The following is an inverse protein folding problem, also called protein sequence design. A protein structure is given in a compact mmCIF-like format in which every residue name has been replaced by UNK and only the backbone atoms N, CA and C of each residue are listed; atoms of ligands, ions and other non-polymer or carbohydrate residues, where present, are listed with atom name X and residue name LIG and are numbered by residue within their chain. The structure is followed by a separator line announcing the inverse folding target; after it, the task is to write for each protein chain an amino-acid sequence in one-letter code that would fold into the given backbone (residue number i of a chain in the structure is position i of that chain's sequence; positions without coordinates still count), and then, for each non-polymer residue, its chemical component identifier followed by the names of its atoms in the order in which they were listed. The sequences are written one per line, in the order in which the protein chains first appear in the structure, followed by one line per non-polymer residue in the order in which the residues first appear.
data_IF_733088953259
#
_entry.id   IF_733088953259
#
_cell.length_a   1.000
_cell.length_b   1.000
_cell.length_c   1.000
_cell.angle_alpha   90.00
_cell.angle_beta   90.00
_cell.angle_gamma   90.00
#
_symmetry.space_group_name_H-M   'P 1'
#
loop_
_entity.id
_entity.type
_entity.pdbx_description
1 polymer ?
#
# COMPACT_ATOMS: atom_id res chain seq x y z
N UNK A 1 -32.07 12.69 -12.70
CA UNK A 1 -31.43 11.74 -12.42
C UNK A 1 -30.75 11.43 -14.03
N UNK A 2 -30.99 12.40 -14.76
CA UNK A 2 -30.44 12.46 -16.17
C UNK A 2 -28.67 12.53 -16.64
N UNK A 3 -28.22 13.46 -15.26
CA UNK A 3 -26.89 14.05 -14.81
C UNK A 3 -25.88 12.67 -14.61
N UNK A 4 -26.41 12.08 -13.28
CA UNK A 4 -25.29 10.70 -12.90
C UNK A 4 -25.90 9.56 -14.34
N UNK A 5 -26.74 9.19 -15.02
CA UNK A 5 -26.69 8.40 -16.27
C UNK A 5 -26.34 8.23 -17.00
N UNK A 6 -26.03 9.80 -17.50
CA UNK A 6 -25.26 10.32 -18.96
C UNK A 6 -23.92 10.37 -18.37
N UNK A 7 -23.67 10.68 -17.14
CA UNK A 7 -21.72 10.75 -16.74
C UNK A 7 -21.55 9.39 -16.80
N UNK A 8 -22.39 8.69 -15.78
CA UNK A 8 -21.72 7.15 -16.17
C UNK A 8 -21.68 6.48 -17.33
N UNK A 9 -22.73 6.42 -17.84
CA UNK A 9 -22.41 5.96 -19.85
C UNK A 9 -21.45 6.79 -20.42
N UNK A 10 -20.98 7.92 -20.10
CA UNK A 10 -20.07 8.68 -20.82
C UNK A 10 -18.64 8.13 -19.67
N UNK A 11 -18.63 7.81 -18.53
CA UNK A 11 -17.46 7.25 -18.73
C UNK A 11 -17.06 5.57 -18.63
N UNK A 12 -18.19 5.16 -18.87
CA UNK A 12 -17.78 3.38 -19.40
C UNK A 12 -17.21 3.85 -20.77
N UNK A 13 -17.32 4.75 -21.61
CA UNK A 13 -17.12 4.90 -22.82
C UNK A 13 -15.77 5.33 -22.53
N UNK A 14 -15.43 6.36 -21.80
CA UNK A 14 -14.01 6.49 -21.65
C UNK A 14 -12.81 5.85 -21.05
N UNK A 15 -13.67 4.78 -20.84
CA UNK A 15 -12.87 3.37 -20.02
C UNK A 15 -12.75 2.44 -20.76
N UNK A 16 -13.68 2.68 -21.84
CA UNK A 16 -13.44 1.55 -23.47
C UNK A 16 -12.22 1.85 -24.33
N UNK A 17 -12.30 3.42 -24.58
CA UNK A 17 -11.67 4.06 -25.59
C UNK A 17 -10.20 3.99 -25.70
N UNK A 18 -9.72 3.04 -24.17
CA UNK A 18 -8.28 3.32 -23.55
C UNK A 18 -7.82 4.17 -23.87
N UNK A 19 -8.39 5.82 -23.61
CA UNK A 19 -7.35 7.21 -23.59
C UNK A 19 -6.24 7.22 -23.15
N UNK A 20 -5.24 7.56 -23.82
CA UNK A 20 -3.77 7.63 -23.49
C UNK A 20 -3.65 8.37 -22.23
N UNK A 21 -4.63 9.39 -22.05
CA UNK A 21 -4.29 10.40 -20.50
C UNK A 21 -4.75 9.56 -19.37
N UNK A 22 -5.53 8.74 -19.44
CA UNK A 22 -6.37 7.47 -18.88
C UNK A 22 -5.22 6.68 -18.05
N UNK A 23 -4.92 6.19 -19.61
CA UNK A 23 -3.62 4.98 -19.48
C UNK A 23 -2.22 5.46 -18.55
N UNK A 24 -1.72 6.79 -19.22
CA UNK A 24 -1.12 7.10 -18.31
C UNK A 24 -1.26 7.02 -16.64
N UNK A 25 -2.12 8.11 -16.24
CA UNK A 25 -2.95 8.40 -14.78
C UNK A 25 -3.02 6.87 -14.48
N UNK A 26 -3.46 5.60 -14.78
CA UNK A 26 -3.12 4.27 -14.00
C UNK A 26 -1.63 3.81 -14.23
N UNK A 27 -0.95 4.09 -15.10
CA UNK A 27 0.48 3.08 -15.16
C UNK A 27 1.37 4.05 -14.04
N UNK A 28 0.72 5.50 -14.00
CA UNK A 28 2.24 6.25 -12.52
C UNK A 28 1.05 5.94 -11.13
N UNK A 29 0.35 5.52 -11.17
CA UNK A 29 -0.97 5.18 -10.05
C UNK A 29 0.37 3.80 -9.62
N UNK A 30 -0.17 2.97 -10.54
CA UNK A 30 0.57 1.55 -10.25
C UNK A 30 1.38 1.07 -10.38
N UNK A 31 2.45 2.28 -10.48
CA UNK A 31 4.29 2.27 -10.59
C UNK A 31 4.56 2.93 -9.22
N UNK A 32 3.38 3.85 -8.90
CA UNK A 32 3.84 4.75 -7.51
C UNK A 32 3.48 3.30 -6.46
N UNK A 33 2.57 3.35 -6.40
CA UNK A 33 1.85 1.99 -5.15
C UNK A 33 2.58 0.79 -5.18
N UNK A 34 2.51 0.51 -6.59
CA UNK A 34 3.40 -1.07 -6.46
C UNK A 34 4.89 -1.31 -6.27
N UNK A 35 5.45 0.35 -6.32
CA UNK A 35 6.87 0.20 -5.98
C UNK A 35 7.14 0.70 -4.27
N UNK A 36 6.45 1.49 -4.14
CA UNK A 36 5.70 1.92 -2.26
C UNK A 36 5.48 0.20 -1.55
N UNK A 37 4.87 -0.61 -1.73
CA UNK A 37 4.35 -1.69 -1.62
C UNK A 37 5.58 -2.68 -1.32
N UNK A 38 6.43 -2.80 -2.39
CA UNK A 38 7.58 -3.47 -2.44
C UNK A 38 8.41 -3.17 -1.63
N UNK A 39 8.85 -2.37 -1.58
CA UNK A 39 9.76 -1.07 -0.80
C UNK A 39 9.51 -1.83 0.74
N UNK A 40 8.35 -0.85 1.13
CA UNK A 40 7.74 -1.32 2.46
C UNK A 40 7.79 -2.50 2.76
N UNK A 41 7.36 -3.81 1.53
CA UNK A 41 7.31 -5.35 2.07
C UNK A 41 8.87 -5.20 2.52
N UNK A 42 10.00 -5.29 1.64
CA UNK A 42 11.02 -5.54 1.74
C UNK A 42 11.87 -5.34 3.19
N UNK A 43 10.86 -4.55 3.82
CA UNK A 43 11.69 -3.81 5.31
C UNK A 43 10.34 -3.91 6.50
N UNK A 44 8.95 -4.22 6.06
CA UNK A 44 8.35 -4.77 7.18
C UNK A 44 7.60 -5.89 7.19
N UNK A 45 8.17 -7.00 6.62
CA UNK A 45 8.20 -8.34 6.79
C UNK A 45 8.95 -8.65 7.74
N UNK A 46 10.84 -8.12 7.64
CA UNK A 46 11.52 -8.90 8.41
C UNK A 46 11.52 -8.22 9.37
N UNK A 47 10.90 -6.78 9.22
CA UNK A 47 10.39 -5.79 10.84
C UNK A 47 9.44 -6.94 12.06
N UNK A 48 8.59 -7.00 11.35
CA UNK A 48 7.45 -7.60 11.58
C UNK A 48 7.69 -8.93 12.08
N UNK A 49 8.16 -10.18 11.38
CA UNK A 49 8.98 -11.51 11.56
C UNK A 49 9.43 -11.02 13.03
N UNK A 50 10.55 -10.59 12.90
CA UNK A 50 11.71 -10.01 13.91
C UNK A 50 10.74 -9.74 15.28
N UNK A 51 10.10 -9.00 15.45
CA UNK A 51 8.94 -8.44 16.25
C UNK A 51 8.20 -9.85 16.77
N UNK A 52 7.60 -10.23 15.85
CA UNK A 52 7.17 -11.56 16.42
C UNK A 52 7.64 -12.51 16.70
N UNK A 53 8.59 -13.11 16.44
CA UNK A 53 9.57 -14.32 16.59
C UNK A 53 10.24 -14.11 17.60
N UNK A 54 10.94 -12.89 17.70
CA UNK A 54 11.77 -12.68 19.54
C UNK A 54 10.96 -12.33 20.29
N UNK A 55 11.51 -13.23 21.54
CA UNK A 55 11.32 -12.02 23.12
C UNK A 55 12.41 -11.38 23.41
N UNK A 56 11.92 -9.83 23.62
CA UNK A 56 12.61 -8.81 24.24
C UNK A 56 12.06 -8.33 24.88
N UNK A 57 12.87 -6.90 25.79
CA UNK A 57 11.99 -5.93 26.94
C UNK A 57 11.21 -5.44 25.67
N UNK A 58 10.20 -4.81 26.07
CA UNK A 58 9.78 -3.17 25.26
C UNK A 58 9.04 -3.95 24.47
N UNK A 59 8.93 -5.22 24.08
CA UNK A 59 7.96 -5.44 22.51
C UNK A 59 6.63 -5.56 22.46
N UNK A 60 5.94 -5.24 23.81
CA UNK A 60 4.52 -4.25 23.84
C UNK A 60 4.42 -3.27 23.58
N UNK A 61 5.25 -1.90 23.93
CA UNK A 61 5.68 -0.67 23.46
C UNK A 61 5.84 -1.04 22.32
N UNK A 62 6.86 -1.56 21.36
CA UNK A 62 7.09 -1.18 20.05
C UNK A 62 5.60 -2.06 18.97
N UNK A 63 4.98 -2.95 19.72
CA UNK A 63 3.48 -3.21 19.39
C UNK A 63 2.81 -2.58 19.30
N UNK A 64 2.48 -1.98 20.29
CA UNK A 64 1.86 -0.66 20.32
C UNK A 64 1.96 0.54 19.34
N UNK A 65 3.26 0.84 19.34
CA UNK A 65 3.56 1.95 18.82
C UNK A 65 3.71 1.81 17.41
N UNK A 66 3.57 0.52 16.87
CA UNK A 66 2.96 0.46 15.34
C UNK A 66 1.50 0.51 15.36
N UNK A 67 0.58 -0.11 15.86
CA UNK A 67 -1.04 -0.13 16.24
C UNK A 67 -1.21 1.75 16.14
N UNK A 68 -0.76 2.27 16.59
CA UNK A 68 -0.56 3.76 17.08
C UNK A 68 -0.13 4.27 15.81
N UNK A 69 0.65 3.81 15.04
CA UNK A 69 1.20 4.38 13.40
C UNK A 69 -0.12 4.54 12.36
N UNK A 70 -0.86 3.25 12.76
CA UNK A 70 -2.13 2.88 11.59
C UNK A 70 -2.73 3.63 11.81
N UNK A 71 -3.06 4.21 12.64
CA UNK A 71 -4.23 5.35 12.65
C UNK A 71 -3.52 7.25 12.49
N UNK A 72 -2.54 7.21 12.33
CA UNK A 72 -1.96 8.37 11.64
C UNK A 72 -2.92 9.16 10.23
N UNK A 73 -2.93 10.60 10.14
CA UNK A 73 -3.50 10.71 9.49
C UNK A 73 -2.68 11.31 8.42
N UNK A 74 -2.64 10.70 6.73
CA UNK A 74 -1.88 10.84 5.74
C UNK A 74 -1.26 11.96 5.38
N UNK A 75 -2.32 13.31 5.99
CA UNK A 75 -1.72 14.45 5.78
C UNK A 75 -0.98 14.91 6.28
N UNK A 76 -0.57 14.32 7.79
CA UNK A 76 0.50 14.86 8.74
C UNK A 76 1.77 14.19 8.23
N UNK A 77 1.57 12.81 7.95
CA UNK A 77 2.66 11.95 7.07
C UNK A 77 3.47 12.57 5.61
N UNK A 78 2.66 13.28 4.53
CA UNK A 78 2.80 13.91 4.08
C UNK A 78 3.48 15.12 4.24
N UNK A 79 3.33 16.06 5.36
CA UNK A 79 3.77 17.12 5.81
C UNK A 79 5.04 17.12 6.11
N UNK A 80 5.40 15.85 7.45
CA UNK A 80 6.64 15.88 7.47
C UNK A 80 7.54 15.27 6.77
N UNK A 81 7.37 14.46 5.70
CA UNK A 81 7.85 13.98 4.35
C UNK A 81 8.16 15.09 3.51
N UNK A 82 7.35 15.98 3.62
CA UNK A 82 7.68 18.09 2.69
C UNK A 82 8.56 18.40 3.43
N UNK A 83 8.73 18.24 4.91
CA UNK A 83 9.55 19.04 5.84
C UNK A 83 11.08 18.96 5.43
N UNK A 84 11.35 17.25 5.80
CA UNK A 84 12.37 17.27 5.12
C UNK A 84 12.81 17.22 3.49
N UNK A 85 12.22 16.82 2.59
CA UNK A 85 12.44 16.82 1.33
C UNK A 85 12.04 18.71 0.42
N UNK A 86 11.86 19.64 0.87
CA UNK A 86 11.78 20.67 0.57
C UNK A 86 12.73 21.30 0.33
N UNK A 87 13.19 22.31 -0.45
CA UNK A 87 14.26 23.19 -0.84
C UNK A 87 14.60 23.65 0.71
N UNK A 88 14.28 23.91 1.60
CA UNK A 88 14.92 24.52 3.15
C UNK A 88 15.03 23.35 3.95
N UNK A 89 14.88 21.73 3.36
CA UNK A 89 14.72 20.43 4.39
C UNK A 89 16.33 20.05 4.04
N UNK A 90 16.54 19.26 4.94
CA UNK A 90 17.44 18.66 5.30
C UNK A 90 18.32 17.66 3.64
N UNK A 91 16.82 16.93 3.22
CA UNK A 91 17.09 16.61 1.61
C UNK A 91 17.01 17.22 1.15
N UNK A 92 16.80 18.95 0.63
CA UNK A 92 16.67 19.60 -0.20
C UNK A 92 17.12 19.56 -1.48
N UNK A 93 18.56 18.94 -1.27
CA UNK A 93 19.93 19.49 -2.54
C UNK A 93 19.31 18.38 -3.26
N UNK A 94 18.70 17.13 -3.34
CA UNK A 94 18.12 16.23 -4.02
C UNK A 94 16.88 16.49 -5.32
N UNK A 95 16.37 17.61 -4.71
CA UNK A 95 15.61 17.93 -5.41
C UNK A 95 14.34 17.02 -6.19
N UNK A 96 13.90 16.42 -4.45
CA UNK A 96 12.95 15.28 -4.68
C UNK A 96 11.38 15.81 -4.98
N UNK A 97 11.05 17.00 -4.32
CA UNK A 97 9.85 17.34 -4.44
C UNK A 97 9.11 17.47 -5.91
N UNK A 98 7.64 17.10 -5.95
CA UNK A 98 7.00 17.01 -6.91
C UNK A 98 7.14 15.89 -7.96
N UNK A 99 8.49 14.78 -7.50
CA UNK A 99 8.53 13.45 -8.16
C UNK A 99 7.60 12.47 -7.70
N UNK A 100 7.88 11.38 -8.67
CA UNK A 100 7.34 10.17 -8.67
C UNK A 100 7.91 9.65 -7.15
N UNK A 101 9.42 9.76 -7.06
CA UNK A 101 10.61 9.22 -6.11
C UNK A 101 9.81 10.21 -5.06
N UNK A 102 9.20 11.30 -4.49
CA UNK A 102 8.49 11.72 -3.15
C UNK A 102 7.69 11.27 -2.45
N UNK A 103 6.82 10.69 -4.09
CA UNK A 103 5.78 10.25 -3.72
C UNK A 103 5.75 8.56 -3.27
N UNK A 104 6.66 8.08 -3.60
CA UNK A 104 7.00 6.57 -2.76
C UNK A 104 7.58 6.54 -1.75
N UNK A 105 8.38 8.16 -1.84
CA UNK A 105 9.34 7.34 0.12
C UNK A 105 7.44 7.98 0.89
N UNK A 106 6.73 8.64 0.40
CA UNK A 106 5.73 9.60 1.53
C UNK A 106 4.36 7.78 1.99
N UNK A 107 4.72 7.28 0.45
CA UNK A 107 3.48 5.71 0.27
C UNK A 107 4.00 4.74 1.50
N UNK A 108 5.37 4.38 0.97
CA UNK A 108 6.29 3.35 1.96
C UNK A 108 6.05 4.16 3.27
N UNK A 109 6.73 4.84 4.01
CA UNK A 109 6.10 5.78 5.48
C UNK A 109 5.06 5.48 5.83
N UNK A 110 3.94 5.72 5.51
CA UNK A 110 2.50 5.17 5.03
C UNK A 110 2.39 3.71 5.52
N UNK A 111 2.70 2.63 4.62
CA UNK A 111 2.10 1.61 4.51
C UNK A 111 3.23 0.36 5.32
N UNK A 112 4.75 1.17 5.78
CA UNK A 112 5.61 0.05 6.49
C UNK A 112 4.64 -0.63 7.87
N UNK A 113 4.51 0.02 8.85
CA UNK A 113 3.89 -0.17 9.68
C UNK A 113 2.25 -1.11 9.47
N UNK A 114 1.74 -0.81 8.51
CA UNK A 114 0.81 -1.70 8.05
C UNK A 114 1.26 -3.20 7.58
N UNK A 115 2.34 -3.47 7.19
CA UNK A 115 2.79 -4.47 6.86
C UNK A 115 3.45 -5.21 7.84
N UNK A 116 4.27 -4.47 8.68
CA UNK A 116 5.01 -4.86 10.04
C UNK A 116 3.62 -5.47 11.04
N UNK A 117 2.98 -4.27 10.96
CA UNK A 117 1.79 -5.16 12.11
C UNK A 117 0.90 -6.51 11.82
N UNK A 118 0.46 -6.47 10.35
CA UNK A 118 0.20 -7.40 9.92
C UNK A 118 0.69 -9.07 9.85
N UNK A 119 2.19 -8.26 9.52
CA UNK A 119 3.13 -9.52 9.62
C UNK A 119 2.88 -10.01 10.66
N UNK A 120 2.89 -8.92 11.91
CA UNK A 120 2.98 -9.69 13.41
C UNK A 120 1.65 -10.37 13.70
N UNK A 121 0.88 -9.79 12.91
CA UNK A 121 -0.80 -10.55 13.09
C UNK A 121 -1.17 -12.04 12.59
N UNK A 122 0.08 -12.56 11.65
CA UNK A 122 0.24 -13.39 10.78
C UNK A 122 0.38 -14.33 11.43
N UNK A 123 1.59 -14.28 11.65
CA UNK A 123 2.71 -15.19 13.18
C UNK A 123 2.59 -15.51 14.28
N UNK A 124 1.79 -14.87 14.63
CA UNK A 124 1.06 -15.26 16.18
C UNK A 124 -0.02 -15.65 16.15
N UNK A 125 -0.59 -15.96 14.97
CA UNK A 125 -1.65 -16.97 14.55
C UNK A 125 -1.04 -18.15 14.48
N UNK A 126 -0.01 -18.40 13.92
CA UNK A 126 0.38 -19.68 13.72
C UNK A 126 0.78 -20.39 15.46
N UNK A 127 -0.04 -21.76 15.28
CA UNK A 127 0.06 -22.92 16.49
C UNK A 127 1.62 -22.77 16.90
N UNK A 128 1.81 -22.52 18.24
CA UNK A 128 3.24 -23.04 18.66
C UNK A 128 3.41 -24.30 18.15
N UNK A 129 2.59 -25.27 18.29
CA UNK A 129 3.26 -27.00 17.60
C UNK A 129 3.83 -26.90 16.87
N UNK A 130 3.95 -26.02 15.92
CA UNK A 130 4.93 -25.83 14.76
C UNK A 130 6.31 -25.78 15.01
N UNK A 131 6.34 -24.77 16.17
CA UNK A 131 7.72 -24.01 16.60
C UNK A 131 8.31 -25.71 17.49
N UNK A 132 7.41 -25.93 18.45
CA UNK A 132 8.12 -27.09 19.41
C UNK A 132 7.95 -28.45 18.65
N UNK A 133 7.23 -28.48 17.70
CA UNK A 133 7.84 -29.82 16.64
C UNK A 133 9.19 -29.69 16.07
N UNK A 134 9.12 -28.59 15.40
CA UNK A 134 10.79 -28.36 14.60
C UNK A 134 12.04 -28.59 15.78
N UNK A 135 11.64 -27.91 16.60
CA UNK A 135 12.78 -27.68 17.93
C UNK A 135 12.86 -29.74 18.14
N UNK A 136 11.71 -30.50 18.41
CA UNK A 136 12.12 -31.69 18.70
C UNK A 136 12.62 -32.41 17.55
N UNK A 137 12.38 -32.03 16.49
CA UNK A 137 13.04 -33.09 15.39
C UNK A 137 14.54 -32.20 15.37
N UNK A 138 14.91 -31.35 16.07
CA UNK A 138 16.59 -30.55 15.51
C UNK A 138 16.62 -29.78 14.96
N UNK A 139 15.68 -29.04 14.60
CA UNK A 139 15.55 -27.96 13.81
C UNK A 139 16.54 -26.46 14.70
N UNK A 140 17.23 -26.02 13.87
CA UNK A 140 18.05 -24.53 14.58
C UNK A 140 17.11 -23.97 14.32
N UNK A 141 17.79 -22.64 14.71
CA UNK A 141 17.11 -21.32 15.61
C UNK A 141 16.19 -20.70 13.34
N UNK A 142 17.33 -20.91 12.54
CA UNK A 142 16.90 -20.49 11.60
C UNK A 142 15.90 -21.45 10.89
N UNK A 143 15.91 -22.45 11.00
CA UNK A 143 15.17 -23.42 10.68
C UNK A 143 13.90 -23.17 10.89
N UNK A 144 13.48 -23.20 11.90
CA UNK A 144 12.94 -23.11 12.88
C UNK A 144 11.59 -21.77 12.23
N UNK A 145 12.23 -21.08 11.93
CA UNK A 145 12.07 -19.24 11.67
C UNK A 145 11.57 -19.46 10.16
N UNK A 146 12.27 -20.27 9.16
CA UNK A 146 11.56 -20.86 8.05
C UNK A 146 10.35 -21.64 8.33
N UNK A 147 10.06 -22.32 8.82
CA UNK A 147 9.13 -23.44 8.73
C UNK A 147 7.72 -22.08 10.06
N UNK A 148 8.33 -21.53 10.69
CA UNK A 148 7.33 -20.59 10.72
C UNK A 148 6.84 -19.09 9.74
N UNK A 149 7.61 -18.94 9.01
CA UNK A 149 7.64 -17.78 7.86
C UNK A 149 6.57 -18.58 6.85
N UNK A 150 7.28 -19.81 6.51
CA UNK A 150 6.62 -20.84 5.65
C UNK A 150 4.57 -20.88 5.89
N UNK A 151 4.58 -21.21 7.48
CA UNK A 151 3.00 -21.37 7.34
C UNK A 151 2.53 -20.02 7.56
N UNK A 152 3.13 -18.91 7.96
CA UNK A 152 2.36 -17.69 7.87
C UNK A 152 2.04 -16.79 6.30
N UNK A 153 3.13 -17.63 5.41
CA UNK A 153 2.73 -17.17 3.94
C UNK A 153 1.72 -16.60 3.15
N UNK A 154 0.41 -16.95 3.60
CA UNK A 154 -0.75 -16.80 3.31
C UNK A 154 -1.21 -15.48 4.08
N UNK A 155 -0.77 -15.11 5.26
CA UNK A 155 -1.37 -13.95 5.97
C UNK A 155 -0.87 -12.84 5.79
N UNK A 156 1.47 -13.40 5.25
CA UNK A 156 2.16 -12.44 5.15
C UNK A 156 1.40 -11.40 3.76
N UNK A 157 0.95 -12.73 2.59
CA UNK A 157 0.39 -11.93 1.43
C UNK A 157 -0.86 -11.22 1.29
N UNK A 158 -1.73 -11.66 2.47
CA UNK A 158 -2.55 -10.27 2.81
C UNK A 158 -2.25 -8.96 3.25
N UNK A 159 -1.57 -9.36 4.13
CA UNK A 159 -0.80 -7.64 5.01
C UNK A 159 -0.57 -7.09 3.58
N UNK A 160 0.58 -7.74 2.64
CA UNK A 160 0.92 -6.65 1.15
C UNK A 160 -0.21 -6.23 0.05
N UNK A 161 -1.53 -7.28 0.25
CA UNK A 161 -2.52 -7.19 -0.66
C UNK A 161 -3.09 -6.04 0.37
N UNK A 162 -3.04 -5.90 1.50
CA UNK A 162 -3.91 -4.83 2.13
C UNK A 162 -3.69 -3.54 2.05
N UNK A 163 -1.88 -3.63 2.27
CA UNK A 163 -1.03 -2.21 2.15
C UNK A 163 -1.08 -1.68 0.76
N UNK A 164 -1.35 -2.54 -0.10
CA UNK A 164 -1.73 -1.99 -1.47
C UNK A 164 -2.66 -1.41 -2.18
N UNK A 165 -3.58 -1.84 -1.29
CA UNK A 165 -5.23 -1.74 -1.60
C UNK A 165 -5.14 -0.13 -0.75
N UNK A 166 -4.64 -0.08 0.46
CA UNK A 166 -4.01 1.11 1.19
C UNK A 166 -3.94 2.31 0.23
N UNK A 167 -3.05 1.93 -0.09
CA UNK A 167 -1.66 3.00 -0.77
C UNK A 167 -2.44 3.56 -2.15
N UNK A 168 -2.83 2.25 -2.59
CA UNK A 168 -3.68 2.88 -4.29
C UNK A 168 -4.78 3.73 -3.62
N UNK A 169 -5.14 3.70 -3.16
CA UNK A 169 -6.01 4.57 -2.82
C UNK A 169 -5.67 6.00 -1.92
N UNK A 170 -4.66 6.06 -1.96
CA UNK A 170 -4.08 7.69 -1.41
C UNK A 170 -4.29 8.72 -2.20
N UNK A 171 -5.08 10.04 -1.23
CA UNK A 171 -4.74 11.33 -2.35
C UNK A 171 -3.98 12.57 -1.08
N UNK A 172 -3.72 12.50 0.04
CA UNK A 172 -3.23 13.35 0.69
C UNK A 172 -1.54 13.49 0.37
N UNK A 173 -0.84 12.36 0.55
CA UNK A 173 0.20 12.04 -0.08
C UNK A 173 0.78 12.64 -1.05
N UNK A 174 -0.22 11.87 -2.32
CA UNK A 174 0.14 12.09 -3.62
C UNK A 174 0.10 13.38 -3.83
N UNK A 175 -1.02 14.20 -3.68
CA UNK A 175 -1.07 15.86 -3.29
C UNK A 175 0.09 16.35 -3.58
N UNK A 176 0.47 16.27 -1.66
CA UNK A 176 1.17 17.05 -1.35
C UNK A 176 2.78 17.01 -1.97
N UNK A 177 2.95 15.35 -2.11
CA UNK A 177 4.37 15.15 -2.44
C UNK A 177 4.79 15.57 -4.03
N UNK A 178 4.01 14.68 -5.13
CA UNK A 178 3.72 14.59 -6.31
C UNK A 178 2.91 15.72 -7.32
N UNK A 179 2.34 16.78 -6.50
CA UNK A 179 1.80 18.50 -6.75
C UNK A 179 0.98 17.72 -7.99
N UNK A 180 0.44 16.73 -8.50
CA UNK A 180 -0.70 16.40 -9.05
C UNK A 180 -0.05 16.91 -10.62
N UNK A 181 0.99 16.77 -11.50
CA UNK A 181 1.68 16.90 -12.32
C UNK A 181 1.01 16.30 -13.57
N UNK A 182 0.37 16.63 -14.63
CA UNK A 182 -0.22 15.84 -15.96
C UNK A 182 1.06 14.95 -16.17
N UNK A 183 0.77 13.65 -16.72
CA UNK A 183 1.61 13.10 -17.01
C UNK A 183 3.04 12.14 -16.26
N UNK A 184 2.85 12.68 -14.90
CA UNK A 184 4.79 12.94 -14.61
C UNK A 184 3.98 12.16 -12.98
N UNK A 185 3.25 12.77 -12.49
CA UNK A 185 2.86 12.37 -10.63
C UNK A 185 1.20 12.30 -10.64
N UNK A 186 0.34 12.77 -11.43
CA UNK A 186 -0.95 12.60 -11.86
C UNK A 186 -1.22 10.98 -11.57
N UNK A 187 -1.53 10.56 -10.24
CA UNK A 187 -2.56 9.79 -10.10
C UNK A 187 -4.35 9.92 -10.38
N UNK A 188 -5.05 8.10 -10.21
CA UNK A 188 -6.11 8.13 -10.16
C UNK A 188 -6.63 8.92 -9.55
N UNK A 189 -6.36 9.09 -8.17
CA UNK A 189 -6.87 9.23 -7.15
C UNK A 189 -6.76 10.58 -7.03
N UNK A 190 -5.93 11.41 -7.49
CA UNK A 190 -5.32 13.17 -7.78
C UNK A 190 -5.98 13.56 -8.81
N UNK A 191 -6.33 12.79 -9.64
CA UNK A 191 -6.80 13.19 -10.84
C UNK A 191 -8.55 13.15 -10.36
N UNK A 192 -8.75 12.55 -9.98
CA UNK A 192 -10.40 12.49 -9.56
C UNK A 192 -10.77 13.42 -8.57
N UNK A 193 -10.28 13.64 -7.55
CA UNK A 193 -10.22 15.28 -6.87
C UNK A 193 -10.26 16.58 -7.79
N UNK A 194 -9.54 16.65 -8.81
CA UNK A 194 -9.10 17.62 -9.50
C UNK A 194 -10.52 17.17 -10.47
N UNK A 195 -10.61 16.79 -11.28
CA UNK A 195 -11.94 16.87 -12.11
C UNK A 195 -13.04 16.70 -11.54
N UNK A 196 -13.16 16.33 -10.06
CA UNK A 196 -14.34 16.47 -9.53
C UNK A 196 -14.55 18.40 -8.98
N UNK A 197 -13.59 18.92 -8.80
CA UNK A 197 -13.48 20.37 -8.71
C UNK A 197 -13.75 21.25 -9.76
N UNK A 198 -13.19 20.73 -11.16
CA UNK A 198 -14.03 21.17 -12.16
C UNK A 198 -15.29 21.23 -12.44
N UNK A 199 -15.86 19.66 -12.04
CA UNK A 199 -16.99 19.80 -12.44
C UNK A 199 -17.41 18.90 -13.48
N UNK A 200 -16.09 17.74 -13.73
CA UNK A 200 -15.88 17.02 -14.66
C UNK A 200 -16.25 15.42 -14.36
N UNK A 201 -17.39 15.63 -13.99
CA UNK A 201 -17.99 14.21 -12.97
C UNK A 201 -17.76 13.06 -14.12
N UNK A 202 -17.51 12.74 -15.16
CA UNK A 202 -17.77 11.73 -16.12
C UNK A 202 -16.27 11.19 -16.00
N UNK A 203 -15.19 11.67 -15.92
CA UNK A 203 -14.03 11.64 -16.22
C UNK A 203 -13.91 10.98 -14.73
N UNK A 204 -14.01 12.46 -13.44
CA UNK A 204 -13.75 11.54 -12.48
C UNK A 204 -14.69 10.14 -11.89
N UNK A 205 -15.64 9.75 -12.43
CA UNK A 205 -16.46 8.61 -12.32
C UNK A 205 -15.79 7.18 -12.93
N UNK A 206 -15.17 7.52 -14.06
CA UNK A 206 -14.11 6.90 -14.80
C UNK A 206 -13.17 6.11 -14.23
N UNK A 207 -12.55 7.11 -14.11
CA UNK A 207 -11.39 6.67 -12.89
C UNK A 207 -11.85 6.71 -11.40
N UNK A 208 -12.78 6.66 -11.07
CA UNK A 208 -13.16 5.37 -9.66
C UNK A 208 -13.92 4.01 -10.01
N UNK A 209 -14.45 3.86 -11.64
CA UNK A 209 -14.46 2.57 -12.06
C UNK A 209 -13.13 1.83 -11.90
N UNK A 210 -12.14 2.55 -13.07
CA UNK A 210 -11.15 1.62 -13.00
C UNK A 210 -10.31 1.38 -11.52
N UNK A 211 -10.24 2.05 -10.44
CA UNK A 211 -9.81 1.83 -9.78
C UNK A 211 -10.37 0.67 -8.56
N UNK A 212 -11.94 0.70 -8.67
CA UNK A 212 -12.63 -0.35 -7.92
C UNK A 212 -12.23 -1.63 -9.23
N UNK A 213 -12.54 -1.27 -10.21
CA UNK A 213 -12.25 -2.40 -11.08
C UNK A 213 -10.41 -3.17 -10.63
N UNK A 214 -9.48 -2.44 -10.89
CA UNK A 214 -8.70 -2.64 -10.20
C UNK A 214 -7.67 -3.53 -9.20
N UNK A 215 -8.52 -2.85 -7.76
CA UNK A 215 -8.49 -3.25 -6.39
C UNK A 215 -9.81 -4.60 -6.44
N UNK A 216 -10.46 -4.66 -6.89
CA UNK A 216 -11.44 -6.29 -6.93
C UNK A 216 -10.26 -7.09 -7.32
N UNK A 217 -10.45 -6.96 -8.88
CA UNK A 217 -9.68 -7.80 -9.44
C UNK A 217 -8.01 -8.27 -8.42
N UNK A 218 -7.26 -7.68 -8.11
CA UNK A 218 -6.41 -7.73 -7.30
C UNK A 218 -6.78 -8.92 -6.16
N UNK A 219 -8.22 -8.30 -5.28
CA UNK A 219 -8.92 -9.22 -4.49
C UNK A 219 -8.92 -10.47 -4.67
N UNK A 220 -9.63 -10.57 -5.84
CA UNK A 220 -10.00 -11.98 -6.54
C UNK A 220 -9.29 -13.02 -6.70
N UNK A 221 -8.07 -12.22 -7.15
CA UNK A 221 -6.50 -12.98 -7.87
C UNK A 221 -6.00 -14.18 -6.18
N UNK A 222 -5.98 -12.58 -5.13
CA UNK A 222 -5.48 -13.30 -4.07
C UNK A 222 -6.34 -14.39 -3.34
N UNK A 223 -7.69 -13.90 -3.24
CA UNK A 223 -8.38 -15.09 -3.17
C UNK A 223 -8.40 -17.00 -3.69
N UNK A 224 -8.03 -16.63 -4.86
CA UNK A 224 -7.79 -17.82 -6.12
C UNK A 224 -7.07 -18.43 -5.14
N UNK A 225 -5.55 -17.85 -4.86
CA UNK A 225 -4.39 -17.93 -4.79
C UNK A 225 -5.11 -18.77 -3.09
N UNK A 226 -5.46 -18.45 -2.05
CA UNK A 226 -5.89 -18.43 -1.11
C UNK A 226 -6.61 -19.86 -1.20
N UNK A 227 -7.59 -20.11 -2.15
CA UNK A 227 -8.49 -21.35 -2.18
C UNK A 227 -7.90 -22.71 -2.21
N UNK A 228 -6.84 -22.41 -3.47
CA UNK A 228 -6.05 -23.66 -3.57
C UNK A 228 -5.24 -24.15 -2.75
N UNK A 229 -5.28 -23.91 -1.22
CA UNK A 229 -4.28 -24.74 -0.28
C UNK A 229 -5.05 -24.92 0.96
N UNK A 230 -6.19 -24.77 0.88
CA UNK A 230 -7.12 -25.14 2.09
C UNK A 230 -7.77 -26.97 1.76
N UNK A 231 -7.16 -27.74 0.64
CA UNK A 231 -6.80 -28.93 0.54
C UNK A 231 -5.74 -29.60 1.25
#
# INVERSE_FOLDING_TARGET
MDLLADSFFSALLLVASFDPEIVSIVAVSLKVSGTSTVIASLMGIPLGFFIAFESFAGKRMVITCLNTLLALPTVVIGLFVYAFISRRGILGPLDLLYTQKAMIIGQTILILPIVATFTIAAISRIDERYRKTAITLGANRRQTAFVILREARFGIVAAVIAAFGRVIAEVGISMMLGGNARGFTRTMTTAMALEYDKGQFALAVALGIILLGLSFTINLMFHFFQGKTRI
#
